data_IF_942388974411
#
_entry.id   IF_942388974411
#
_cell.length_a   1.000
_cell.length_b   1.000
_cell.length_c   1.000
_cell.angle_alpha   90.00
_cell.angle_beta   90.00
_cell.angle_gamma   90.00
#
_symmetry.space_group_name_H-M   'P 1'
#
loop_
_entity.id
_entity.type
_entity.pdbx_description
1 polymer ?
#
# COMPACT_ATOMS: atom_id res chain seq x y z
N UNK A 1 -25.12 37.00 -3.94
CA UNK A 1 -24.02 36.68 -3.20
C UNK A 1 -24.06 35.77 -2.29
N UNK A 2 -23.48 34.68 -1.98
CA UNK A 2 -22.42 34.11 -0.95
C UNK A 2 -22.77 32.62 -0.48
N UNK A 3 -21.78 32.00 -1.18
CA UNK A 3 -21.69 30.49 -0.25
C UNK A 3 -20.51 30.44 1.28
N UNK A 4 -21.51 29.88 1.93
CA UNK A 4 -20.46 29.33 2.91
C UNK A 4 -20.02 27.91 2.55
N UNK A 5 -18.18 28.53 2.14
CA UNK A 5 -17.27 27.37 3.06
C UNK A 5 -17.49 27.06 4.44
N UNK A 6 -17.66 25.92 4.54
CA UNK A 6 -16.65 24.94 4.31
C UNK A 6 -16.08 24.38 5.19
N UNK A 7 -16.78 22.80 5.63
CA UNK A 7 -16.30 21.90 6.77
C UNK A 7 -15.48 20.48 6.27
N UNK A 8 -14.29 20.45 6.22
CA UNK A 8 -13.84 19.30 6.39
C UNK A 8 -14.07 18.59 6.87
N UNK A 9 -14.88 17.89 7.03
CA UNK A 9 -15.72 16.69 7.83
C UNK A 9 -14.31 15.16 7.80
N UNK A 10 -14.02 15.26 8.78
CA UNK A 10 -12.63 14.57 9.28
C UNK A 10 -13.44 13.16 9.33
N UNK A 11 -13.98 12.77 8.79
CA UNK A 11 -14.47 10.90 8.68
C UNK A 11 -13.96 10.00 8.28
N UNK A 12 -12.95 11.02 7.25
CA UNK A 12 -11.60 10.29 6.41
C UNK A 12 -10.27 9.21 7.42
N UNK A 13 -10.53 8.00 7.86
CA UNK A 13 -9.22 6.98 7.62
C UNK A 13 -8.87 6.38 9.37
N UNK A 14 -9.88 6.13 9.86
CA UNK A 14 -10.69 5.27 11.10
C UNK A 14 -10.77 4.19 10.46
N UNK A 15 -11.90 3.67 9.41
CA UNK A 15 -11.89 2.07 8.57
C UNK A 15 -10.90 1.87 7.83
N UNK A 16 -10.00 2.58 7.33
CA UNK A 16 -9.17 2.44 6.30
C UNK A 16 -8.06 1.79 7.20
N UNK A 17 -7.52 2.60 8.02
CA UNK A 17 -6.64 2.36 8.65
C UNK A 17 -6.95 0.55 9.52
N UNK A 18 -8.07 0.89 10.04
CA UNK A 18 -8.85 -0.47 10.68
C UNK A 18 -9.07 -1.39 9.44
N UNK A 19 -9.21 -1.46 8.73
CA UNK A 19 -9.38 -2.36 7.51
C UNK A 19 -8.13 -2.62 7.09
N UNK A 20 -7.23 -2.34 7.00
CA UNK A 20 -5.84 -2.55 6.59
C UNK A 20 -5.08 -3.26 7.90
N UNK A 21 -5.05 -2.61 9.10
CA UNK A 21 -4.36 -3.55 10.17
C UNK A 21 -4.95 -4.74 10.44
N UNK A 22 -6.70 -4.69 10.10
CA UNK A 22 -7.40 -5.97 10.01
C UNK A 22 -7.02 -7.12 8.44
N UNK A 23 -6.60 -6.50 7.96
CA UNK A 23 -6.52 -7.50 6.43
C UNK A 23 -5.20 -8.23 7.02
N UNK A 24 -3.80 -6.69 7.39
CA UNK A 24 -2.51 -6.98 7.08
C UNK A 24 -2.67 -8.34 9.16
N UNK A 25 -3.47 -8.39 10.22
CA UNK A 25 -3.67 -9.59 10.66
C UNK A 25 -4.01 -10.57 10.26
N UNK A 26 -5.10 -10.63 8.83
CA UNK A 26 -5.34 -11.54 8.35
C UNK A 26 -4.92 -12.72 7.42
N UNK A 27 -3.44 -11.80 7.17
CA UNK A 27 -2.71 -12.16 5.71
C UNK A 27 -1.44 -13.32 6.46
N UNK A 28 -1.59 -13.67 7.22
CA UNK A 28 -0.82 -14.87 8.07
C UNK A 28 -1.12 -15.97 7.08
N UNK A 29 -2.66 -16.45 6.95
CA UNK A 29 -3.38 -17.74 6.54
C UNK A 29 -2.86 -17.24 5.10
N UNK A 30 -2.82 -16.19 3.82
CA UNK A 30 -2.78 -16.60 2.63
C UNK A 30 -1.10 -16.28 2.57
N UNK A 31 -0.22 -15.46 3.18
CA UNK A 31 1.18 -16.07 3.17
C UNK A 31 1.72 -17.36 3.53
N UNK A 32 1.28 -17.66 4.44
CA UNK A 32 1.28 -19.27 4.55
C UNK A 32 1.06 -20.08 3.15
N UNK A 33 -0.02 -19.85 2.77
CA UNK A 33 -0.71 -20.13 1.47
C UNK A 33 0.18 -20.27 0.21
N UNK A 34 0.78 -19.17 0.09
CA UNK A 34 1.43 -18.92 -0.64
C UNK A 34 3.52 -18.82 -0.50
N UNK A 35 3.27 -19.59 0.73
CA UNK A 35 4.72 -20.04 1.01
C UNK A 35 5.49 -21.19 -0.03
N UNK A 36 6.15 -21.00 -0.72
CA UNK A 36 6.85 -21.52 -1.96
C UNK A 36 6.02 -21.63 -3.36
N UNK A 37 5.20 -19.93 -3.40
CA UNK A 37 4.53 -20.33 -4.64
C UNK A 37 4.71 -18.51 -4.79
N UNK A 38 5.62 -18.25 -5.67
CA UNK A 38 5.48 -16.46 -5.99
C UNK A 38 4.36 -15.95 -7.25
N UNK A 39 3.82 -16.93 -7.84
CA UNK A 39 2.96 -16.53 -8.67
C UNK A 39 1.43 -16.22 -8.12
N UNK A 40 1.47 -17.09 -7.38
CA UNK A 40 0.32 -16.51 -6.32
C UNK A 40 0.08 -15.67 -5.18
N UNK A 41 1.82 -14.84 -5.14
CA UNK A 41 1.86 -14.05 -4.40
C UNK A 41 1.60 -12.67 -5.34
N UNK A 42 2.51 -12.65 -6.44
CA UNK A 42 1.77 -11.92 -7.54
C UNK A 42 0.72 -11.35 -7.88
N UNK A 43 -0.22 -12.13 -7.83
CA UNK A 43 -1.57 -12.70 -8.54
C UNK A 43 -2.40 -12.06 -7.52
N UNK A 44 -2.32 -12.11 -5.88
CA UNK A 44 -3.27 -11.65 -5.09
C UNK A 44 -2.90 -10.60 -4.08
N UNK A 45 -1.90 -10.66 -3.73
CA UNK A 45 -1.16 -9.42 -2.21
C UNK A 45 -0.27 -8.80 -2.92
N UNK A 46 0.34 -8.86 -4.21
CA UNK A 46 1.24 -7.64 -4.89
C UNK A 46 0.43 -6.40 -5.41
N UNK A 47 -0.92 -6.96 -5.80
CA UNK A 47 -2.14 -5.85 -6.27
C UNK A 47 -2.42 -4.75 -5.19
N UNK A 48 -2.61 -5.81 -3.86
CA UNK A 48 -3.65 -5.39 -3.11
C UNK A 48 -2.00 -4.32 -2.62
N UNK A 49 -1.21 -4.23 -2.14
CA UNK A 49 -0.08 -3.48 -1.84
C UNK A 49 -0.11 -2.00 -2.73
N UNK A 50 0.28 -2.74 -4.23
CA UNK A 50 0.14 -1.56 -5.02
C UNK A 50 -1.07 0.05 -4.50
N UNK A 51 -2.15 -0.81 -4.62
CA UNK A 51 -3.37 -0.06 -4.32
C UNK A 51 -3.25 1.02 -3.10
N UNK A 52 -2.70 -0.24 -1.73
CA UNK A 52 -2.42 0.55 -0.36
C UNK A 52 -1.55 1.56 -0.85
N UNK A 53 -0.14 1.69 -1.62
CA UNK A 53 1.01 2.89 -1.85
C UNK A 53 -0.13 4.05 -2.52
N UNK A 54 -1.01 3.48 -3.80
CA UNK A 54 -1.55 4.59 -3.83
C UNK A 54 -2.58 5.56 -3.11
N UNK A 55 -3.04 4.98 -2.35
CA UNK A 55 -3.99 5.09 -1.40
C UNK A 55 -3.58 6.37 -0.29
N UNK A 56 -2.26 5.99 0.17
CA UNK A 56 -1.56 6.36 0.77
C UNK A 56 -0.92 7.76 0.36
N UNK A 57 -0.62 7.32 -0.69
CA UNK A 57 -0.42 8.93 -1.76
C UNK A 57 -0.95 9.92 -1.87
N UNK A 58 -2.45 9.34 -2.00
CA UNK A 58 -3.50 10.17 -2.51
C UNK A 58 -3.68 11.11 -1.01
N UNK A 59 -3.55 10.29 -0.50
CA UNK A 59 -4.20 10.72 0.77
C UNK A 59 -3.09 12.07 1.53
N UNK A 60 -2.17 12.12 1.61
CA UNK A 60 -1.16 12.38 2.14
C UNK A 60 -0.32 13.57 1.00
N UNK A 61 -0.17 13.01 0.05
CA UNK A 61 0.50 13.73 -1.61
C UNK A 61 0.07 14.22 -2.40
N UNK A 62 -1.73 13.56 -2.49
CA UNK A 62 -2.51 14.19 -3.38
C UNK A 62 -2.18 13.94 -5.02
N UNK A 63 -1.38 12.46 -4.82
CA UNK A 63 -0.77 11.75 -6.18
C UNK A 63 -0.94 10.65 -6.21
N UNK A 64 -0.68 10.05 -7.21
CA UNK A 64 -0.76 8.33 -7.25
C UNK A 64 0.55 7.97 -7.77
N UNK A 65 1.04 6.43 -7.90
CA UNK A 65 1.94 6.01 -9.34
C UNK A 65 2.00 6.39 -10.42
N UNK A 66 0.71 6.22 -10.98
CA UNK A 66 0.00 6.49 -12.07
C UNK A 66 -0.15 7.79 -12.71
N UNK A 67 -0.40 9.14 -11.44
CA UNK A 67 -0.54 10.07 -11.88
C UNK A 67 0.51 11.14 -11.92
N UNK A 68 1.84 10.84 -10.91
CA UNK A 68 2.67 11.59 -11.40
C UNK A 68 4.10 10.66 -10.63
N UNK A 69 5.10 9.12 -11.98
CA UNK A 69 5.70 8.28 -11.20
C UNK A 69 7.03 8.75 -10.50
N UNK A 70 7.43 9.53 -11.04
CA UNK A 70 8.69 10.33 -10.73
C UNK A 70 8.64 10.85 -9.31
N UNK A 71 7.69 11.75 -8.78
CA UNK A 71 7.23 12.31 -7.71
C UNK A 71 7.05 11.05 -6.51
N UNK A 72 6.11 9.86 -6.96
CA UNK A 72 5.60 8.56 -6.05
C UNK A 72 6.77 7.99 -5.65
N UNK A 73 7.53 7.53 -6.80
CA UNK A 73 8.79 7.10 -6.96
C UNK A 73 9.96 7.70 -5.73
N UNK A 74 10.26 8.87 -5.74
CA UNK A 74 10.98 9.74 -4.28
C UNK A 74 10.18 9.64 -3.26
N UNK A 75 8.96 9.70 -2.96
CA UNK A 75 7.99 9.24 -1.70
C UNK A 75 8.33 7.80 -1.41
N UNK A 76 8.12 6.65 -2.36
CA UNK A 76 8.19 5.45 -1.68
C UNK A 76 9.84 4.84 -1.96
N UNK A 77 10.61 6.26 -2.25
CA UNK A 77 12.42 5.26 -2.31
C UNK A 77 12.24 4.53 -3.05
N UNK A 78 13.29 3.94 -3.74
CA UNK A 78 13.71 2.97 -4.56
C UNK A 78 13.63 0.99 -4.42
N UNK A 79 13.62 0.89 -3.31
CA UNK A 79 13.46 -0.16 -2.78
C UNK A 79 11.89 -0.68 -3.01
N UNK A 80 10.84 0.01 -2.18
CA UNK A 80 9.54 -0.08 -2.26
C UNK A 80 8.61 0.21 -3.86
N UNK A 81 9.21 1.26 -4.69
CA UNK A 81 8.58 0.97 -6.23
C UNK A 81 9.49 -0.05 -6.72
N UNK A 82 10.57 0.05 -6.63
CA UNK A 82 11.06 -1.67 -7.31
C UNK A 82 10.32 -2.88 -6.91
N UNK A 83 9.82 -3.23 -6.18
CA UNK A 83 8.99 -4.30 -5.15
C UNK A 83 7.49 -4.38 -5.68
N UNK A 84 7.21 -2.71 -5.70
CA UNK A 84 5.72 -2.67 -6.33
C UNK A 84 5.41 -2.71 -7.52
N UNK A 85 6.55 -2.63 -8.45
CA UNK A 85 6.66 -2.44 -10.05
C UNK A 85 7.32 -3.77 -10.83
N UNK A 86 8.21 -4.59 -9.90
CA UNK A 86 9.00 -5.50 -10.55
C UNK A 86 8.92 -6.98 -9.73
N UNK A 87 7.85 -7.44 -9.25
CA UNK A 87 8.15 -8.16 -8.15
C UNK A 87 9.36 -9.49 -8.21
N UNK A 88 9.89 -9.83 -7.45
CA UNK A 88 10.98 -10.82 -7.24
C UNK A 88 10.10 -12.01 -7.16
N UNK A 89 10.74 -13.31 -8.28
CA UNK A 89 10.05 -14.48 -8.77
C UNK A 89 9.59 -15.17 -7.13
N UNK A 90 10.45 -14.91 -6.24
CA UNK A 90 10.76 -15.40 -5.10
C UNK A 90 9.48 -14.96 -3.92
N UNK A 91 8.55 -14.83 -3.56
CA UNK A 91 7.91 -14.40 -2.35
C UNK A 91 8.52 -13.53 -1.24
N UNK A 92 8.45 -12.49 -0.85
CA UNK A 92 9.15 -11.60 0.36
C UNK A 92 8.49 -12.57 1.80
N UNK A 93 9.72 -12.73 3.19
CA UNK A 93 8.94 -13.53 3.90
C UNK A 93 8.03 -12.68 4.74
N UNK A 94 7.51 -13.81 5.51
CA UNK A 94 6.66 -12.44 6.12
C UNK A 94 7.22 -11.74 7.00
N UNK A 95 8.37 -11.61 7.58
CA UNK A 95 9.21 -10.32 8.42
C UNK A 95 9.25 -9.19 7.34
N UNK A 96 9.52 -9.42 6.12
CA UNK A 96 10.31 -8.26 5.06
C UNK A 96 8.55 -8.10 4.59
N UNK A 97 7.53 -8.53 4.49
CA UNK A 97 6.15 -7.74 4.18
C UNK A 97 6.13 -7.25 5.32
N UNK A 98 6.06 -7.17 6.76
CA UNK A 98 6.12 -6.52 7.56
C UNK A 98 6.59 -5.20 7.59
N UNK A 99 7.65 -5.19 7.54
CA UNK A 99 8.36 -4.09 7.06
C UNK A 99 8.19 -3.28 6.09
N UNK A 100 8.21 -3.92 4.56
CA UNK A 100 7.38 -2.98 3.82
C UNK A 100 5.88 -2.70 3.72
N UNK A 101 5.11 -2.86 4.70
CA UNK A 101 3.91 -2.43 5.08
C UNK A 101 4.15 -1.33 5.95
N UNK A 102 5.26 -1.73 6.97
CA UNK A 102 5.34 -0.61 8.03
C UNK A 102 5.91 0.52 7.37
N UNK A 103 6.78 0.63 6.01
CA UNK A 103 7.39 1.60 5.52
C UNK A 103 5.91 2.07 4.51
N UNK A 104 5.54 1.86 4.04
CA UNK A 104 4.22 2.35 3.35
C UNK A 104 3.19 2.98 4.41
N UNK A 105 2.84 2.86 5.71
CA UNK A 105 2.26 3.57 7.02
C UNK A 105 3.04 4.91 7.19
N UNK A 106 4.63 4.86 7.14
CA UNK A 106 5.24 6.07 7.45
C UNK A 106 5.45 7.11 6.06
N UNK A 107 5.02 7.06 4.83
CA UNK A 107 4.71 7.97 3.85
C UNK A 107 3.53 8.78 4.07
#
# INVERSE_FOLDING_TARGET
SRVPVGEGDGTWNWNARDALRAAINGWERPLDWSSGNGERFAERILPRLGELADERLRQRHGLTRDSDPARARALLGDRLWTFLNAPSRRPPSPRDLAVIVAELEKL
#
